data_IF_641406308307
#
_entry.id   IF_641406308307
#
_cell.length_a   1.000
_cell.length_b   1.000
_cell.length_c   1.000
_cell.angle_alpha   90.00
_cell.angle_beta   90.00
_cell.angle_gamma   90.00
#
_symmetry.space_group_name_H-M   'P 1'
#
loop_
_entity.id
_entity.type
_entity.pdbx_description
1 polymer ?
#
# COMPACT_ATOMS: atom_id res chain seq x y z
N UNK A 1 -9.52 21.25 8.55
CA UNK A 1 -8.58 20.20 8.17
C UNK A 1 -7.87 21.07 7.98
N UNK A 2 -6.38 20.20 9.19
CA UNK A 2 -5.06 20.58 8.54
C UNK A 2 -4.15 19.90 8.10
N UNK A 3 -2.99 20.31 7.41
CA UNK A 3 -2.07 20.07 6.47
C UNK A 3 -1.45 18.88 7.19
N UNK A 4 -1.55 18.79 8.38
CA UNK A 4 -1.02 17.93 8.94
C UNK A 4 -1.83 16.19 8.98
N UNK A 5 -2.95 16.32 8.62
CA UNK A 5 -3.74 15.16 9.16
C UNK A 5 -4.13 15.35 7.50
N UNK A 6 -3.98 15.98 6.39
CA UNK A 6 -3.97 15.48 5.23
C UNK A 6 -2.29 14.70 5.03
N UNK A 7 -1.03 15.09 5.42
CA UNK A 7 -0.12 14.19 5.37
C UNK A 7 -0.18 13.15 5.91
N UNK A 8 -0.09 13.01 6.97
CA UNK A 8 -0.92 11.59 7.88
C UNK A 8 -1.77 10.85 6.79
N UNK A 9 -2.94 11.40 6.21
CA UNK A 9 -3.30 9.86 5.42
C UNK A 9 -2.93 9.41 4.76
N UNK A 10 -2.20 10.59 3.60
CA UNK A 10 -1.63 10.12 2.64
C UNK A 10 -0.58 8.85 2.80
N UNK A 11 0.31 9.48 4.17
CA UNK A 11 1.29 8.30 4.44
C UNK A 11 1.02 6.83 4.73
N UNK A 12 -0.43 7.03 5.30
CA UNK A 12 -1.11 6.08 5.33
C UNK A 12 -1.86 5.28 4.42
N UNK A 13 -2.18 5.59 3.64
CA UNK A 13 -2.64 5.44 2.17
C UNK A 13 -1.28 4.62 1.45
N UNK A 14 -0.19 5.33 1.28
CA UNK A 14 0.84 4.70 0.35
C UNK A 14 1.32 3.45 1.27
N UNK A 15 1.27 3.36 2.55
CA UNK A 15 1.84 2.87 3.03
C UNK A 15 0.68 1.27 2.99
N UNK A 16 -0.24 1.25 2.79
CA UNK A 16 -1.38 0.43 3.00
C UNK A 16 -1.21 -0.13 1.64
N UNK A 17 -1.28 0.52 0.48
CA UNK A 17 -1.19 -0.04 -0.90
C UNK A 17 -0.03 -0.72 -1.20
N UNK A 18 1.11 -0.26 -0.51
CA UNK A 18 2.26 -0.78 -0.83
C UNK A 18 2.45 -2.15 -0.13
N UNK A 19 1.63 -2.56 1.18
CA UNK A 19 1.88 -3.68 1.96
C UNK A 19 1.01 -4.05 1.12
N UNK A 20 -0.04 -3.98 0.72
CA UNK A 20 -1.15 -4.91 0.11
C UNK A 20 -0.31 -5.57 -0.97
N UNK A 21 0.53 -4.75 -1.80
CA UNK A 21 0.78 -5.22 -3.59
C UNK A 21 2.20 -6.47 -2.63
N UNK A 22 3.14 -5.67 -2.02
CA UNK A 22 3.75 -7.32 -1.45
C UNK A 22 3.25 -8.07 -0.76
N UNK A 23 2.23 -8.18 -0.14
CA UNK A 23 0.98 -9.39 0.43
C UNK A 23 0.98 -10.06 -1.02
N UNK A 24 0.08 -9.53 -1.76
CA UNK A 24 -0.05 -10.11 -2.74
C UNK A 24 0.77 -10.83 -3.82
N UNK A 25 1.76 -10.02 -3.62
CA UNK A 25 3.00 -11.02 -4.67
C UNK A 25 3.31 -11.95 -3.64
N UNK A 26 3.62 -11.78 -2.57
CA UNK A 26 4.08 -13.04 -1.62
C UNK A 26 2.88 -14.28 -1.46
N UNK A 27 1.74 -14.08 -2.06
CA UNK A 27 1.06 -14.87 -1.82
C UNK A 27 0.94 -15.77 -3.27
N UNK A 28 0.96 -14.63 -4.30
CA UNK A 28 0.93 -15.47 -5.33
C UNK A 28 2.45 -15.89 -5.59
N UNK A 29 2.78 -16.86 -5.62
CA UNK A 29 4.08 -17.47 -5.74
C UNK A 29 4.06 -17.92 -7.43
N UNK A 30 5.27 -17.91 -7.90
CA UNK A 30 5.16 -17.76 -9.06
C UNK A 30 4.05 -17.26 -10.07
N UNK A 31 3.28 -17.14 -9.98
CA UNK A 31 2.60 -16.66 -10.42
C UNK A 31 2.74 -15.63 -11.14
N UNK A 32 2.74 -15.33 -12.32
CA UNK A 32 3.03 -14.26 -13.01
C UNK A 32 2.23 -13.35 -12.97
N UNK A 33 2.77 -12.63 -12.65
CA UNK A 33 1.45 -11.22 -12.62
C UNK A 33 1.30 -10.93 -13.51
N UNK A 34 0.14 -11.00 -13.45
CA UNK A 34 -0.85 -10.92 -13.96
C UNK A 34 -1.12 -9.75 -14.51
#
# INVERSE_FOLDING_TARGET
MRLIDYLLLAIVAVCAVIAWRVWCRAMKKGGCCG
#
